data_IF_322641229629
#
_entry.id   IF_322641229629
#
_cell.length_a   1.000
_cell.length_b   1.000
_cell.length_c   1.000
_cell.angle_alpha   90.00
_cell.angle_beta   90.00
_cell.angle_gamma   90.00
#
_symmetry.space_group_name_H-M   'P 1'
#
loop_
_entity.id
_entity.type
_entity.pdbx_description
1 polymer ?
#
# COMPACT_ATOMS: atom_id res chain seq x y z
N UNK A 1 -11.94 -0.85 18.08
CA UNK A 1 -11.40 0.35 19.01
C UNK A 1 -12.63 1.27 18.49
N UNK A 2 -13.23 1.67 19.84
CA UNK A 2 -14.48 2.36 20.19
C UNK A 2 -14.19 3.43 20.89
N UNK A 3 -14.95 4.71 20.05
CA UNK A 3 -14.70 6.22 21.26
C UNK A 3 -15.90 6.58 21.60
N UNK A 4 -15.93 6.90 22.59
CA UNK A 4 -17.90 7.01 22.75
C UNK A 4 -17.75 8.83 23.13
N UNK A 5 -18.66 9.84 22.66
CA UNK A 5 -18.67 10.71 22.56
C UNK A 5 -19.91 11.75 23.43
N UNK A 6 -19.97 12.47 23.73
CA UNK A 6 -21.66 13.05 24.44
C UNK A 6 -22.24 14.10 23.67
N UNK A 7 -21.41 14.35 22.82
CA UNK A 7 -22.10 15.38 21.67
C UNK A 7 -21.83 14.59 20.34
N UNK A 8 -23.04 14.51 19.56
CA UNK A 8 -23.07 14.45 18.28
C UNK A 8 -21.70 15.07 17.46
N UNK A 9 -22.19 16.59 17.11
CA UNK A 9 -20.87 17.04 17.11
C UNK A 9 -19.17 16.67 16.91
N UNK A 10 -18.98 15.97 18.05
CA UNK A 10 -18.05 16.03 18.28
C UNK A 10 -17.60 14.41 17.51
N UNK A 11 -18.76 13.89 17.39
CA UNK A 11 -18.31 12.19 16.80
C UNK A 11 -18.09 12.89 15.00
N UNK A 12 -19.08 13.73 14.96
CA UNK A 12 -18.65 13.82 13.02
C UNK A 12 -17.46 14.54 13.02
N UNK A 13 -16.96 15.37 13.54
CA UNK A 13 -15.69 16.16 13.84
C UNK A 13 -14.61 15.08 13.76
N UNK A 14 -14.43 14.32 14.20
CA UNK A 14 -13.45 12.90 14.34
C UNK A 14 -14.08 12.18 13.02
N UNK A 15 -14.96 11.90 12.88
CA UNK A 15 -15.12 11.40 11.19
C UNK A 15 -14.78 11.95 10.28
N UNK A 16 -14.56 13.31 10.27
CA UNK A 16 -14.00 14.10 9.10
C UNK A 16 -12.42 14.56 9.28
N UNK A 17 -11.99 14.28 10.66
CA UNK A 17 -10.37 14.33 10.67
C UNK A 17 -10.42 12.88 9.91
N UNK A 18 -10.85 11.91 10.50
CA UNK A 18 -10.55 10.76 9.89
C UNK A 18 -10.32 10.67 8.45
N UNK A 19 -11.58 10.68 7.52
CA UNK A 19 -11.30 11.36 6.00
C UNK A 19 -10.05 12.16 5.60
N UNK A 20 -9.63 13.51 6.49
CA UNK A 20 -8.58 14.11 6.19
C UNK A 20 -6.91 13.60 6.00
N UNK A 21 -6.97 12.21 7.29
CA UNK A 21 -6.04 11.33 7.87
C UNK A 21 -5.39 10.34 6.91
N UNK A 22 -6.60 9.51 6.55
CA UNK A 22 -6.33 8.00 5.75
C UNK A 22 -7.59 7.91 5.16
N UNK A 23 -7.71 6.89 4.29
CA UNK A 23 -9.00 6.62 3.51
C UNK A 23 -10.19 5.78 4.07
N UNK A 24 -10.92 6.32 3.97
CA UNK A 24 -12.17 5.01 4.92
C UNK A 24 -13.29 5.18 4.56
N UNK A 25 -14.42 4.04 4.57
CA UNK A 25 -15.40 4.02 4.15
C UNK A 25 -16.38 4.08 5.60
N UNK A 26 -17.24 4.70 5.89
CA UNK A 26 -18.09 4.61 7.49
C UNK A 26 -19.66 4.92 7.03
N UNK A 27 -20.37 3.71 7.85
CA UNK A 27 -21.73 4.07 7.88
C UNK A 27 -22.51 4.44 8.98
N UNK A 28 -23.60 5.31 9.15
CA UNK A 28 -23.93 6.10 10.13
C UNK A 28 -25.50 5.21 10.45
N UNK A 29 -25.43 4.98 11.67
CA UNK A 29 -26.64 4.07 12.13
C UNK A 29 -27.35 5.33 13.52
N UNK A 30 -28.87 5.24 13.39
CA UNK A 30 -29.18 5.66 14.64
C UNK A 30 -30.10 5.05 15.48
N UNK A 31 -30.28 4.98 16.62
CA UNK A 31 -31.38 3.98 17.37
C UNK A 31 -32.26 5.23 18.13
N UNK A 32 -33.02 5.50 18.23
CA UNK A 32 -34.27 6.18 19.26
C UNK A 32 -34.14 5.33 20.48
N UNK A 33 -33.30 5.50 21.49
CA UNK A 33 -33.93 5.61 22.79
C UNK A 33 -34.64 6.26 23.81
N UNK A 34 -35.18 6.88 23.85
CA UNK A 34 -36.52 7.54 24.25
C UNK A 34 -36.89 9.19 23.59
N UNK A 35 -38.08 8.76 23.74
CA UNK A 35 -39.08 10.39 23.09
C UNK A 35 -40.03 10.58 24.19
N UNK A 36 -40.29 12.21 24.17
CA UNK A 36 -41.22 12.64 25.29
C UNK A 36 -42.33 13.28 24.42
N UNK A 37 -43.64 12.95 24.82
CA UNK A 37 -44.66 12.90 23.90
C UNK A 37 -45.24 14.88 23.94
N UNK A 38 -44.63 15.10 25.22
CA UNK A 38 -45.49 16.19 25.56
C UNK A 38 -44.48 17.72 25.42
N UNK A 39 -42.91 17.35 24.57
CA UNK A 39 -42.22 18.47 24.39
C UNK A 39 -41.70 17.83 23.42
N UNK A 40 -42.08 16.91 22.87
CA UNK A 40 -41.57 16.08 20.90
C UNK A 40 -40.20 16.44 21.54
N UNK A 41 -39.75 15.90 22.31
CA UNK A 41 -38.04 15.51 22.19
C UNK A 41 -37.40 14.39 22.20
N UNK A 42 -36.60 14.04 21.69
CA UNK A 42 -36.50 12.53 20.95
C UNK A 42 -34.70 12.52 21.57
N UNK A 43 -34.39 11.49 22.39
CA UNK A 43 -33.30 10.93 22.20
C UNK A 43 -32.87 9.57 21.46
N UNK A 44 -31.84 10.56 21.02
CA UNK A 44 -31.04 9.20 20.19
C UNK A 44 -29.55 8.82 20.37
N UNK A 45 -29.89 7.63 20.26
CA UNK A 45 -27.70 7.18 20.08
C UNK A 45 -27.55 7.01 18.92
N UNK A 46 -26.31 7.56 18.33
CA UNK A 46 -25.46 7.23 16.90
C UNK A 46 -24.84 6.37 16.99
N UNK A 47 -24.12 5.62 16.12
CA UNK A 47 -23.04 5.12 16.34
C UNK A 47 -22.72 5.04 14.50
N UNK A 48 -21.19 5.29 14.55
CA UNK A 48 -20.49 5.48 13.41
C UNK A 48 -19.72 4.51 13.39
N UNK A 49 -19.65 3.29 12.23
CA UNK A 49 -18.92 2.05 12.01
C UNK A 49 -17.96 2.85 10.63
N UNK A 50 -16.56 3.04 11.08
CA UNK A 50 -15.95 3.41 9.87
C UNK A 50 -15.11 2.11 10.07
N UNK A 51 -14.51 2.14 8.89
CA UNK A 51 -13.55 1.10 8.27
C UNK A 51 -12.19 1.95 7.41
N UNK A 52 -11.23 1.17 7.82
CA UNK A 52 -9.74 1.69 7.35
C UNK A 52 -9.29 0.87 6.52
N UNK A 53 -9.41 1.33 5.49
CA UNK A 53 -8.26 0.63 4.45
C UNK A 53 -7.01 -0.19 4.50
N UNK A 54 -7.11 -1.36 4.83
CA UNK A 54 -6.27 -2.70 5.26
C UNK A 54 -4.69 -2.67 4.36
N UNK A 55 -4.68 -1.72 3.36
CA UNK A 55 -3.23 -1.40 2.93
C UNK A 55 -2.40 -0.49 3.47
N UNK A 56 -1.02 -0.85 4.13
CA UNK A 56 -0.20 -0.14 4.71
C UNK A 56 0.73 0.51 3.85
N UNK A 57 1.16 1.56 4.31
CA UNK A 57 2.73 1.85 3.68
C UNK A 57 3.63 0.95 3.81
N UNK A 58 4.36 0.65 2.51
CA UNK A 58 5.53 -0.16 2.40
C UNK A 58 5.31 -1.49 1.94
N UNK A 59 3.88 -1.81 1.87
CA UNK A 59 2.94 -2.96 1.28
C UNK A 59 3.40 -3.34 0.18
N UNK A 60 3.42 -4.48 -0.17
CA UNK A 60 3.41 -5.42 -1.75
C UNK A 60 1.61 -5.53 -1.90
N UNK A 61 1.39 -5.46 -3.48
CA UNK A 61 0.33 -5.31 -3.56
C UNK A 61 0.27 -5.97 -5.34
N UNK A 62 -0.50 -7.01 -5.17
CA UNK A 62 -0.76 -7.39 -6.63
C UNK A 62 -2.20 -6.56 -7.06
N UNK A 63 -2.10 -5.86 -8.03
CA UNK A 63 -3.54 -5.58 -8.39
C UNK A 63 -4.32 -6.55 -9.33
N UNK A 64 -5.65 -6.26 -9.04
CA UNK A 64 -6.75 -7.24 -9.85
C UNK A 64 -6.42 -6.27 -11.33
N UNK A 65 -6.59 -7.19 -12.34
CA UNK A 65 -6.45 -6.53 -13.85
C UNK A 65 -7.64 -5.25 -14.25
N UNK A 66 -8.82 -5.39 -13.57
CA UNK A 66 -9.79 -4.43 -13.49
C UNK A 66 -9.66 -3.33 -12.49
N UNK A 67 -8.23 -3.05 -11.79
CA UNK A 67 -8.11 -2.13 -11.62
C UNK A 67 -7.12 -1.40 -11.84
N UNK A 68 -6.14 -2.42 -12.67
CA UNK A 68 -4.79 -1.86 -12.81
C UNK A 68 -5.30 -1.42 -14.39
N UNK A 69 -6.16 -2.11 -15.38
CA UNK A 69 -6.67 -0.94 -16.39
C UNK A 69 -7.45 0.07 -15.90
N UNK A 70 -8.29 0.36 -15.00
CA UNK A 70 -8.60 1.44 -14.07
C UNK A 70 -7.69 2.67 -13.87
N UNK A 71 -6.37 2.17 -13.58
CA UNK A 71 -5.22 3.06 -13.13
C UNK A 71 -4.37 2.98 -14.56
N UNK A 72 -4.97 3.19 -15.59
CA UNK A 72 -3.65 3.44 -17.07
C UNK A 72 -2.61 1.77 -16.91
N UNK A 73 -3.50 0.98 -17.18
CA UNK A 73 -2.43 -0.16 -17.06
C UNK A 73 -1.14 -0.19 -15.65
N UNK A 74 -1.39 0.04 -14.90
CA UNK A 74 -0.10 -0.01 -13.58
C UNK A 74 -0.17 -1.28 -13.37
N UNK A 75 1.36 -1.67 -12.96
CA UNK A 75 1.06 -2.91 -12.66
C UNK A 75 1.51 -4.25 -13.29
N UNK A 76 1.44 -5.80 -12.59
CA UNK A 76 -0.16 -5.52 -11.39
C UNK A 76 0.53 -5.85 -10.10
N UNK A 77 1.87 -5.81 -9.92
CA UNK A 77 2.95 -5.62 -8.72
C UNK A 77 3.11 -4.12 -8.48
N UNK A 78 2.99 -3.48 -7.45
CA UNK A 78 2.75 -2.20 -7.19
C UNK A 78 3.36 -2.49 -5.58
N UNK A 79 4.10 -1.14 -4.99
CA UNK A 79 4.26 -0.65 -3.85
C UNK A 79 3.82 0.44 -3.36
N UNK A 80 2.86 0.11 -1.95
CA UNK A 80 2.22 1.08 -1.44
C UNK A 80 3.28 2.34 -1.33
N UNK A 81 3.52 3.41 -1.85
CA UNK A 81 4.74 4.54 -0.83
C UNK A 81 4.32 5.14 0.22
N UNK A 82 2.92 5.53 0.30
CA UNK A 82 2.49 6.93 0.96
C UNK A 82 0.80 6.31 1.21
N UNK A 83 0.24 6.33 2.42
CA UNK A 83 -1.16 6.30 2.63
C UNK A 83 -1.50 7.93 3.47
N UNK A 84 -2.46 8.59 2.86
CA UNK A 84 -2.96 9.76 3.35
C UNK A 84 -4.41 9.38 3.05
N UNK A 85 -5.07 10.69 3.07
CA UNK A 85 -6.82 11.16 2.27
C UNK A 85 -6.59 9.99 1.56
N UNK A 86 -5.34 10.14 0.24
CA UNK A 86 -5.31 9.03 -1.08
C UNK A 86 -4.28 7.90 -0.40
N UNK A 87 -4.60 6.72 -1.06
CA UNK A 87 -3.50 6.24 -1.56
C UNK A 87 -2.69 5.83 -2.41
N UNK A 88 -1.10 6.24 -2.34
CA UNK A 88 0.06 6.20 -3.36
C UNK A 88 0.31 5.13 -3.81
N UNK A 89 0.57 4.69 -5.30
CA UNK A 89 0.87 3.02 -5.74
C UNK A 89 2.12 3.47 -6.65
N UNK A 90 3.33 2.86 -6.38
CA UNK A 90 4.09 2.58 -7.39
C UNK A 90 4.99 1.69 -7.77
N UNK A 91 4.71 1.04 -9.08
CA UNK A 91 5.44 0.06 -10.04
C UNK A 91 7.04 0.71 -9.76
N UNK A 92 7.45 -0.33 -9.01
CA UNK A 92 8.89 -0.42 -8.61
C UNK A 92 10.11 -0.74 -10.06
N UNK A 93 9.31 -1.13 -11.28
CA UNK A 93 9.72 -1.44 -12.48
C UNK A 93 10.02 -0.09 -13.45
N UNK A 94 8.89 0.23 -13.46
CA UNK A 94 8.63 1.80 -14.28
C UNK A 94 8.51 2.69 -14.05
N UNK A 95 8.59 2.80 -12.28
CA UNK A 95 8.26 4.01 -11.99
C UNK A 95 7.06 4.99 -11.92
N UNK A 96 5.96 4.41 -12.54
CA UNK A 96 4.68 4.87 -12.77
C UNK A 96 4.04 4.73 -11.81
N UNK A 97 3.33 6.16 -11.85
CA UNK A 97 2.41 5.99 -10.42
C UNK A 97 1.42 6.13 -10.00
N UNK A 98 0.08 5.83 -9.72
CA UNK A 98 -1.08 6.38 -9.66
C UNK A 98 -1.65 6.55 -7.84
N UNK A 99 -3.00 7.64 -8.00
CA UNK A 99 -3.37 8.11 -6.90
C UNK A 99 -4.89 7.10 -6.44
N UNK A 100 -5.08 6.83 -5.95
CA UNK A 100 -6.57 5.79 -5.58
C UNK A 100 -7.12 6.58 -4.09
N UNK A 101 -8.08 7.15 -4.45
CA UNK A 101 -8.95 7.78 -3.34
C UNK A 101 -9.51 6.64 -2.83
N UNK A 102 -10.49 7.12 -1.47
CA UNK A 102 -11.00 6.29 -0.68
C UNK A 102 -11.95 5.19 -1.87
N UNK A 103 -13.07 6.27 -2.13
CA UNK A 103 -14.22 6.28 -3.54
C UNK A 103 -14.12 4.81 -4.24
N UNK A 104 -12.96 5.08 -5.15
CA UNK A 104 -12.34 3.94 -6.07
C UNK A 104 -11.27 2.50 -5.22
N UNK A 105 -11.07 2.65 -4.18
CA UNK A 105 -10.58 1.63 -2.94
C UNK A 105 -11.41 1.12 -2.72
N UNK A 106 -12.38 1.70 -2.14
CA UNK A 106 -13.72 0.19 -1.97
C UNK A 106 -15.12 0.11 -2.71
N UNK A 107 -14.69 1.03 -4.23
CA UNK A 107 -15.42 0.07 -5.35
C UNK A 107 -14.41 -1.14 -5.81
N UNK A 108 -13.55 -1.36 -5.64
CA UNK A 108 -12.87 -2.43 -6.65
C UNK A 108 -11.16 -3.06 -5.63
N UNK A 109 -11.98 -2.80 -4.10
CA UNK A 109 -11.47 -3.29 -2.84
C UNK A 109 -9.55 -4.42 -2.96
N UNK A 110 -8.87 -4.43 -2.51
CA UNK A 110 -7.81 -5.24 -2.73
C UNK A 110 -6.84 -5.50 -1.40
N UNK A 111 -5.80 -6.52 -1.18
CA UNK A 111 -5.60 -6.54 -0.16
C UNK A 111 -4.20 -6.49 -0.39
N UNK A 112 -3.13 -6.68 0.45
CA UNK A 112 -1.45 -6.46 0.29
C UNK A 112 -1.08 -7.85 0.31
N UNK A 113 -0.35 -8.02 -0.65
CA UNK A 113 0.04 -9.77 -1.16
C UNK A 113 1.13 -9.91 -0.22
N UNK A 114 2.02 -9.04 0.06
CA UNK A 114 3.11 -8.88 1.62
C UNK A 114 2.60 -7.58 2.14
N UNK A 115 2.86 -8.13 3.17
CA UNK A 115 2.91 -6.47 3.89
C UNK A 115 4.31 -6.61 5.10
N UNK A 116 4.44 -4.93 5.09
CA UNK A 116 5.90 -5.00 5.68
C UNK A 116 6.69 -5.48 6.68
N UNK A 117 5.96 -6.37 7.56
CA UNK A 117 6.26 -7.14 8.82
C UNK A 117 6.97 -8.57 7.82
N UNK A 118 6.90 -8.66 6.56
CA UNK A 118 7.72 -9.90 5.82
C UNK A 118 8.98 -9.41 5.40
N UNK A 119 9.18 -7.93 5.02
CA UNK A 119 10.38 -7.57 4.60
C UNK A 119 11.97 -7.88 5.11
N UNK A 120 12.82 -8.71 4.25
CA UNK A 120 14.44 -9.16 4.46
C UNK A 120 15.15 -8.22 4.06
N UNK A 121 16.06 -8.59 5.19
CA UNK A 121 17.36 -7.42 4.94
C UNK A 121 18.40 -8.11 3.33
N UNK A 122 18.91 -7.32 2.94
CA UNK A 122 19.94 -7.71 1.61
C UNK A 122 21.18 -6.76 1.66
N UNK A 123 22.14 -7.27 1.22
CA UNK A 123 23.58 -6.80 0.87
C UNK A 123 23.67 -6.01 -0.20
N UNK A 124 23.95 -5.12 -0.81
CA UNK A 124 23.89 -4.44 -1.57
C UNK A 124 25.34 -4.23 -2.61
N UNK A 125 25.95 -5.23 -3.15
CA UNK A 125 27.38 -4.82 -3.73
C UNK A 125 27.37 -4.18 -4.76
N UNK A 126 26.52 -3.66 -5.58
CA UNK A 126 27.00 -2.91 -6.69
C UNK A 126 25.39 -2.62 -7.24
N UNK A 127 25.66 -1.16 -7.86
CA UNK A 127 24.31 -0.55 -8.33
C UNK A 127 24.85 0.34 -9.44
N UNK A 128 24.30 -0.06 -10.63
CA UNK A 128 24.39 0.15 -11.94
C UNK A 128 23.63 2.03 -11.72
N UNK A 129 24.57 2.58 -12.84
CA UNK A 129 23.48 4.61 -12.69
C UNK A 129 22.33 3.85 -13.14
N UNK A 130 21.48 4.83 -12.45
CA UNK A 130 20.40 5.59 -13.01
C UNK A 130 20.23 5.63 -14.42
N UNK A 131 19.07 4.49 -15.09
CA UNK A 131 18.11 4.52 -16.26
C UNK A 131 17.74 5.66 -16.50
N UNK A 132 16.77 5.88 -15.40
CA UNK A 132 15.87 6.94 -15.65
C UNK A 132 14.96 7.60 -14.10
N UNK A 133 14.52 8.35 -14.00
CA UNK A 133 14.04 9.30 -12.68
C UNK A 133 12.18 9.65 -12.83
N UNK A 134 12.00 9.43 -11.83
CA UNK A 134 10.53 9.93 -11.51
C UNK A 134 10.45 10.69 -10.31
N UNK A 135 9.98 11.72 -10.01
CA UNK A 135 9.62 12.53 -8.94
C UNK A 135 7.41 12.33 -9.11
N UNK A 136 7.40 11.67 -7.45
CA UNK A 136 6.24 11.12 -7.41
C UNK A 136 5.61 11.64 -5.80
N UNK A 137 5.16 12.49 -5.62
CA UNK A 137 4.40 12.99 -4.78
C UNK A 137 5.56 13.37 -3.70
N UNK A 138 6.60 13.99 -4.42
CA UNK A 138 7.34 14.95 -3.84
C UNK A 138 8.70 14.14 -3.48
N UNK A 139 8.28 12.68 -3.50
CA UNK A 139 9.85 12.23 -3.20
C UNK A 139 10.31 11.41 -4.84
N UNK A 140 11.45 11.20 -4.47
CA UNK A 140 12.17 11.53 -6.02
C UNK A 140 12.13 9.69 -6.19
N UNK A 141 12.16 8.90 -7.28
CA UNK A 141 12.94 7.45 -7.39
C UNK A 141 13.77 7.54 -8.59
N UNK A 142 14.51 6.60 -8.96
CA UNK A 142 15.50 6.67 -10.22
C UNK A 142 15.25 4.59 -9.70
N UNK A 143 15.14 4.45 -11.41
CA UNK A 143 15.28 2.90 -11.82
C UNK A 143 16.74 2.74 -11.98
N UNK A 144 17.26 1.71 -11.52
CA UNK A 144 18.70 1.25 -11.56
C UNK A 144 18.64 -0.01 -11.46
N UNK A 145 19.55 -1.04 -11.71
CA UNK A 145 19.87 -2.20 -11.96
C UNK A 145 21.07 -2.48 -10.54
N UNK A 146 20.47 -3.83 -9.56
CA UNK A 146 21.13 -3.64 -8.51
C UNK A 146 21.82 -4.85 -8.06
N UNK A 147 22.96 -5.30 -8.10
CA UNK A 147 23.37 -6.63 -7.50
C UNK A 147 23.36 -6.64 -5.70
N UNK A 148 22.56 -7.56 -5.42
CA UNK A 148 22.01 -8.09 -3.80
C UNK A 148 22.29 -9.37 -3.31
N UNK A 149 22.82 -9.85 -1.87
CA UNK A 149 22.48 -10.82 -1.98
C UNK A 149 21.52 -10.61 -0.67
N UNK A 150 20.82 -12.13 0.23
CA UNK A 150 20.37 -11.79 1.45
C UNK A 150 21.44 -12.07 2.67
N UNK A 151 20.67 -11.43 3.28
CA UNK A 151 21.71 -11.39 4.54
C UNK A 151 22.18 -12.16 4.91
N UNK A 152 21.06 -13.31 5.11
CA UNK A 152 21.17 -15.02 5.30
C UNK A 152 22.08 -15.40 4.85
N UNK A 153 21.96 -15.44 3.31
CA UNK A 153 22.32 -16.64 2.33
C UNK A 153 23.28 -15.24 1.28
N UNK A 154 24.71 -15.11 1.79
CA UNK A 154 25.61 -14.45 0.95
C UNK A 154 25.98 -15.23 -0.72
N UNK A 155 25.98 -16.28 -0.63
CA UNK A 155 26.73 -17.01 -1.58
C UNK A 155 25.09 -16.91 -2.67
N UNK A 156 24.53 -16.56 -2.70
CA UNK A 156 23.37 -16.41 -3.93
C UNK A 156 23.15 -15.24 -4.07
N UNK A 157 23.78 -14.38 -4.91
CA UNK A 157 23.48 -13.14 -5.56
C UNK A 157 22.34 -13.42 -6.66
N UNK A 158 21.81 -11.97 -6.32
CA UNK A 158 20.65 -11.69 -7.30
C UNK A 158 20.86 -10.42 -8.23
N UNK A 159 20.14 -10.16 -9.32
CA UNK A 159 20.09 -9.32 -10.13
C UNK A 159 19.30 -8.18 -10.54
N UNK A 160 18.74 -7.54 -9.83
CA UNK A 160 17.18 -6.65 -9.36
C UNK A 160 17.33 -5.39 -9.91
N UNK A 161 15.80 -5.15 -10.58
CA UNK A 161 15.60 -3.73 -10.48
C UNK A 161 14.88 -2.95 -9.55
N UNK A 162 15.60 -1.49 -9.12
CA UNK A 162 14.97 -0.94 -8.35
C UNK A 162 14.76 0.18 -8.74
N UNK A 163 13.86 1.20 -7.58
CA UNK A 163 13.11 2.33 -7.55
C UNK A 163 14.02 3.72 -7.30
N UNK A 164 14.95 2.61 -5.74
CA UNK A 164 15.92 3.26 -4.96
C UNK A 164 17.31 3.92 -5.77
N UNK A 165 17.62 3.49 -6.90
CA UNK A 165 18.62 3.92 -7.55
C UNK A 165 19.47 5.29 -7.00
N UNK A 166 18.98 5.88 -6.25
CA UNK A 166 19.00 7.41 -6.32
C UNK A 166 19.96 7.35 -4.37
N UNK A 167 19.18 6.87 -4.12
CA UNK A 167 19.78 6.41 -2.25
C UNK A 167 20.98 5.10 -2.01
N UNK A 168 20.73 4.23 -2.73
CA UNK A 168 21.49 2.67 -2.77
C UNK A 168 22.95 3.55 -3.56
N UNK A 169 23.83 2.70 -2.14
CA UNK A 169 25.47 2.80 -2.80
C UNK A 169 25.94 1.16 -2.80
N UNK A 170 26.82 0.72 -3.17
CA UNK A 170 27.37 -0.39 -2.88
C UNK A 170 28.24 -0.54 -1.54
N UNK A 171 27.94 -1.45 -0.71
CA UNK A 171 28.20 -1.76 0.77
C UNK A 171 26.81 -1.25 1.47
N UNK A 172 25.93 -0.72 1.36
CA UNK A 172 24.83 -0.75 1.70
C UNK A 172 23.99 -2.02 2.31
N UNK A 173 22.68 -1.82 3.52
CA UNK A 173 21.96 -2.56 3.36
C UNK A 173 20.83 -2.27 3.33
N UNK A 174 19.86 -3.06 2.25
CA UNK A 174 18.50 -2.50 1.72
C UNK A 174 17.17 -3.48 2.55
N UNK A 175 16.12 -2.96 2.88
CA UNK A 175 15.00 -4.00 3.02
C UNK A 175 14.21 -4.25 2.32
N UNK A 176 13.71 -5.50 1.51
CA UNK A 176 12.91 -6.06 0.13
C UNK A 176 12.54 -6.99 0.39
N UNK A 177 11.40 -7.51 -0.41
CA UNK A 177 10.83 -8.48 -0.08
C UNK A 177 11.12 -9.54 -0.89
N UNK A 178 11.22 -10.96 -0.42
CA UNK A 178 11.97 -12.20 -0.92
C UNK A 178 10.66 -12.85 -1.92
N UNK A 179 10.34 -12.25 -3.56
CA UNK A 179 9.93 -13.07 -4.47
C UNK A 179 10.30 -14.77 -4.68
N UNK A 180 11.26 -15.25 -4.99
CA UNK A 180 11.92 -16.20 -5.18
C UNK A 180 11.54 -17.43 -3.86
N UNK A 181 11.63 -16.65 -2.78
CA UNK A 181 11.46 -18.03 -1.68
C UNK A 181 9.58 -17.55 -0.84
N UNK A 182 9.48 -16.30 -0.96
CA UNK A 182 8.30 -16.33 -0.36
C UNK A 182 6.77 -16.96 -0.87
N UNK A 183 6.32 -18.07 -0.06
CA UNK A 183 5.46 -18.77 -0.46
C UNK A 183 3.84 -17.60 -0.38
N UNK A 184 3.91 -17.05 -1.64
CA UNK A 184 2.74 -16.03 -1.29
C UNK A 184 1.24 -16.40 -1.85
N UNK A 185 0.60 -16.63 -0.19
CA UNK A 185 -0.82 -17.15 -0.46
C UNK A 185 -1.52 -16.40 -0.98
N UNK A 186 -2.12 -15.65 -2.66
CA UNK A 186 -2.79 -14.77 -2.93
C UNK A 186 -2.95 -14.95 -4.15
N UNK A 187 -4.26 -15.03 -4.62
CA UNK A 187 -4.74 -15.93 -5.98
C UNK A 187 -4.29 -14.48 -7.15
N UNK A 188 -3.77 -13.42 -6.88
CA UNK A 188 -3.69 -12.47 -7.70
C UNK A 188 -2.43 -12.50 -8.09
N UNK A 189 -2.14 -13.02 -7.35
CA UNK A 189 -0.22 -13.39 -7.66
C UNK A 189 -0.29 -14.68 -8.16
N UNK A 190 -0.72 -15.56 -7.82
CA UNK A 190 -0.63 -16.45 -8.79
C UNK A 190 -1.01 -16.40 -10.27
N UNK A 191 -1.96 -15.99 -10.60
CA UNK A 191 -2.61 -15.36 -11.91
C UNK A 191 -1.24 -15.03 -12.49
N UNK A 192 -0.30 -13.80 -11.79
CA UNK A 192 0.12 -13.20 -12.30
C UNK A 192 1.59 -13.60 -12.34
N UNK A 193 1.88 -14.91 -11.75
CA UNK A 193 3.21 -15.90 -11.61
C UNK A 193 2.84 -16.41 -13.01
N UNK A 194 1.44 -17.05 -13.61
CA UNK A 194 1.39 -17.63 -14.42
C UNK A 194 1.08 -17.10 -15.54
N UNK A 195 0.91 -15.99 -15.71
CA UNK A 195 1.34 -15.15 -16.92
C UNK A 195 2.17 -14.48 -17.13
N UNK A 196 3.48 -14.48 -16.27
CA UNK A 196 4.54 -13.34 -16.92
C UNK A 196 5.41 -14.64 -17.71
N UNK A 197 5.39 -14.33 -18.77
CA UNK A 197 6.60 -15.35 -19.52
C UNK A 197 7.78 -15.18 -19.04
N UNK A 198 8.86 -13.60 -18.61
CA UNK A 198 9.94 -13.50 -18.15
C UNK A 198 10.36 -14.01 -16.54
N UNK A 199 8.80 -14.75 -15.95
CA UNK A 199 8.70 -15.03 -14.43
C UNK A 199 8.88 -13.77 -13.49
N UNK A 200 8.38 -14.08 -12.45
CA UNK A 200 8.76 -12.96 -11.18
C UNK A 200 9.94 -12.42 -11.17
N UNK A 201 10.00 -10.98 -10.56
CA UNK A 201 11.73 -10.73 -10.00
C UNK A 201 11.72 -11.81 -9.16
N UNK A 202 12.72 -11.65 -8.72
CA UNK A 202 13.69 -12.52 -7.62
C UNK A 202 13.39 -11.98 -6.28
N UNK A 203 13.70 -10.36 -6.28
CA UNK A 203 13.20 -9.40 -4.81
C UNK A 203 13.01 -7.89 -5.66
N UNK A 204 12.12 -7.49 -4.63
CA UNK A 204 11.81 -6.23 -4.86
C UNK A 204 12.42 -5.37 -3.01
N UNK A 205 13.14 -4.40 -3.70
CA UNK A 205 13.45 -3.52 -2.41
C UNK A 205 13.24 -2.39 -2.27
N UNK A 206 12.01 -2.57 -1.23
CA UNK A 206 11.33 -0.81 -0.47
C UNK A 206 12.31 0.20 0.42
N UNK A 207 12.96 -0.24 1.34
CA UNK A 207 13.97 0.97 1.61
C UNK A 207 15.02 0.48 1.86
N UNK A 208 16.45 1.82 2.48
CA UNK A 208 17.20 1.62 3.06
C UNK A 208 17.31 0.92 4.32
#
# INVERSE_FOLDING_TARGET
>A
IDFFFGNKSHANSFVEFLRKVVPIEYRQDQQLVSHDVKSSLYNYKYTYSVKICPVCREDLVCLPSKVASGLGNLGPLVVCTKVSDNITLLDPRTLRCAFLDARQYWRSGFRSALTSRQLVKYFVFDVEPPVGEATVGGQKYALSYVQIARESDIGKMFYVQTHLGHILKPGDQALGYDIYGANVNDNEMEKYRLSVKNGLPEAILIKK
#
